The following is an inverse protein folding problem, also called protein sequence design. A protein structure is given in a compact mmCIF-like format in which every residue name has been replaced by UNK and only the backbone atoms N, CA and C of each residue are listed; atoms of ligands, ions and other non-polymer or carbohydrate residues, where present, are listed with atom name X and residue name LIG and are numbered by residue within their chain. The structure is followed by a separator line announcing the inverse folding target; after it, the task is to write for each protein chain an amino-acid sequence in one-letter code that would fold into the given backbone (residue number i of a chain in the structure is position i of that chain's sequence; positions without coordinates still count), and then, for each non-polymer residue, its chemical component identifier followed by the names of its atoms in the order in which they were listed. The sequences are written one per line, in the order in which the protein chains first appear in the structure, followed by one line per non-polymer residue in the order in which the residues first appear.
data_IF_118734881023
#
_entry.id   IF_118734881023
#
_cell.length_a   1.000
_cell.length_b   1.000
_cell.length_c   1.000
_cell.angle_alpha   90.00
_cell.angle_beta   90.00
_cell.angle_gamma   90.00
#
_symmetry.space_group_name_H-M   'P 1'
#
loop_
_entity.id
_entity.type
_entity.pdbx_description
1 polymer ?
#
# COMPACT_ATOMS: atom_id res chain seq x y z
N UNK A 1 -10.22 27.24 48.83
CA UNK A 1 -9.72 27.78 47.64
C UNK A 1 -8.88 26.95 47.16
N UNK A 2 -9.60 25.76 46.19
CA UNK A 2 -8.06 24.87 45.72
C UNK A 2 -7.67 25.59 44.15
N UNK A 3 -6.47 25.89 44.41
CA UNK A 3 -5.76 26.89 43.14
C UNK A 3 -5.91 25.81 41.64
N UNK A 4 -7.04 26.25 40.87
CA UNK A 4 -7.41 26.02 40.14
C UNK A 4 -5.67 25.93 39.00
N UNK A 5 -5.30 24.85 38.58
CA UNK A 5 -3.86 24.91 37.67
C UNK A 5 -4.27 23.44 37.01
N UNK A 6 -5.48 22.97 36.41
CA UNK A 6 -5.32 21.92 35.40
C UNK A 6 -4.96 22.96 34.23
N UNK A 7 -4.04 23.00 33.57
CA UNK A 7 -3.26 23.21 32.66
C UNK A 7 -2.67 21.85 32.31
N UNK A 8 -3.73 20.62 31.43
CA UNK A 8 -2.73 19.48 31.11
C UNK A 8 -3.16 19.63 29.17
N UNK A 9 -2.51 19.72 29.07
CA UNK A 9 -2.43 19.54 27.44
C UNK A 9 -3.75 19.65 26.45
N UNK A 10 -3.58 20.57 25.76
CA UNK A 10 -4.47 20.53 24.49
C UNK A 10 -3.14 20.15 23.30
N UNK A 11 -2.37 19.56 23.22
CA UNK A 11 -1.72 19.83 22.12
C UNK A 11 -1.10 17.75 22.21
N UNK A 12 -1.86 17.07 22.41
CA UNK A 12 -1.37 15.54 21.89
C UNK A 12 -1.68 15.40 20.45
N UNK A 13 -0.99 16.05 19.35
CA UNK A 13 -0.99 15.88 17.89
C UNK A 13 -0.42 14.80 18.25
N UNK A 14 -0.29 13.26 17.85
CA UNK A 14 0.54 12.21 18.03
C UNK A 14 1.77 12.36 17.26
N UNK A 15 2.72 11.69 17.80
CA UNK A 15 4.48 11.93 17.06
C UNK A 15 4.17 10.81 15.99
N UNK A 16 3.14 10.65 15.02
CA UNK A 16 2.85 10.25 13.94
C UNK A 16 2.57 11.20 12.69
N UNK A 17 3.44 11.15 12.24
CA UNK A 17 2.81 12.21 10.52
C UNK A 17 2.42 11.13 9.91
N UNK A 18 1.17 10.80 10.01
CA UNK A 18 0.00 10.54 8.66
C UNK A 18 -0.18 11.38 7.34
N UNK A 19 0.08 10.59 6.30
CA UNK A 19 -0.08 10.85 4.98
C UNK A 19 -1.37 10.78 4.76
N UNK A 20 -1.92 11.34 4.23
CA UNK A 20 -3.50 11.56 3.97
C UNK A 20 -3.88 11.40 2.57
N UNK A 21 -4.87 10.35 1.68
CA UNK A 21 -5.14 10.49 0.22
C UNK A 21 -5.92 11.44 0.05
N UNK A 22 -5.70 12.14 -1.15
CA UNK A 22 -6.18 13.24 -1.80
C UNK A 22 -7.73 12.87 -2.35
N UNK A 23 -7.85 11.71 -2.79
CA UNK A 23 -8.93 11.21 -3.04
C UNK A 23 -10.59 10.12 -1.97
N UNK A 24 -10.00 10.14 -1.10
CA UNK A 24 -10.63 9.64 0.37
C UNK A 24 -9.50 9.88 1.43
N UNK A 25 -10.42 9.29 2.24
CA UNK A 25 -10.14 9.77 4.50
C UNK A 25 -9.21 9.10 4.63
N UNK A 26 -8.55 8.03 3.55
CA UNK A 26 -7.75 7.18 4.49
C UNK A 26 -6.16 8.14 4.70
N UNK A 27 -5.82 7.59 5.27
CA UNK A 27 -4.55 7.99 5.84
C UNK A 27 -3.55 6.50 6.52
N UNK A 28 -2.02 7.25 6.19
CA UNK A 28 -0.99 5.81 5.96
C UNK A 28 0.04 6.52 6.59
N UNK A 29 1.05 5.67 7.91
CA UNK A 29 2.25 6.34 8.40
C UNK A 29 3.20 6.04 7.60
N UNK A 30 3.22 5.40 6.33
CA UNK A 30 4.37 5.18 4.89
C UNK A 30 3.76 5.78 3.74
N UNK A 31 4.70 6.50 3.03
CA UNK A 31 3.90 7.35 2.07
C UNK A 31 4.33 6.29 0.76
N UNK A 32 4.94 5.11 0.90
CA UNK A 32 4.95 4.12 -0.21
C UNK A 32 3.34 3.24 -0.02
N UNK A 33 3.08 3.26 1.01
CA UNK A 33 1.56 3.01 1.28
C UNK A 33 0.60 3.79 0.75
N UNK A 34 0.77 4.72 0.93
CA UNK A 34 -0.05 6.05 0.20
C UNK A 34 -0.59 5.77 -0.88
N UNK A 35 1.07 5.79 -2.04
CA UNK A 35 1.43 5.61 -3.23
C UNK A 35 0.68 4.50 -3.72
N UNK A 36 0.85 3.14 -3.47
CA UNK A 36 0.14 1.84 -3.47
C UNK A 36 -1.22 2.29 -3.34
N UNK A 37 -2.10 2.81 -2.33
CA UNK A 37 -2.79 2.69 -2.24
C UNK A 37 -3.69 3.91 -3.19
N UNK A 38 -3.12 4.70 -3.91
CA UNK A 38 -3.68 5.90 -4.49
C UNK A 38 -3.66 5.12 -6.13
N UNK A 39 -2.49 4.46 -6.04
CA UNK A 39 -2.07 3.37 -7.43
C UNK A 39 -3.53 2.41 -7.85
N UNK A 40 -3.61 1.79 -6.73
CA UNK A 40 -4.79 0.53 -7.15
C UNK A 40 -5.69 0.96 -6.82
N UNK A 41 -6.47 2.02 -6.22
CA UNK A 41 -7.72 2.32 -5.71
C UNK A 41 -8.45 2.89 -6.22
N UNK A 42 -8.22 3.83 -6.97
CA UNK A 42 -8.25 5.57 -6.85
C UNK A 42 -7.54 5.42 -9.37
N UNK A 43 -6.66 5.23 -8.98
CA UNK A 43 -5.83 5.02 -10.59
C UNK A 43 -6.36 3.73 -11.12
N UNK A 44 -7.05 2.58 -10.34
CA UNK A 44 -6.96 1.08 -10.84
C UNK A 44 -5.99 0.49 -11.88
N UNK A 45 -4.51 1.02 -11.26
CA UNK A 45 -3.52 0.85 -11.91
C UNK A 45 -2.96 -0.65 -11.73
N UNK A 46 -2.93 -1.67 -12.80
CA UNK A 46 -2.26 -2.76 -12.38
C UNK A 46 -0.82 -3.33 -12.79
N UNK A 47 0.48 -2.28 -12.73
CA UNK A 47 0.96 -3.11 -13.46
C UNK A 47 2.25 -4.58 -13.49
N UNK A 48 1.92 -5.26 -12.87
CA UNK A 48 2.30 -6.60 -12.50
C UNK A 48 1.40 -7.78 -13.04
N UNK A 49 1.64 -8.00 -14.15
CA UNK A 49 1.44 -8.75 -15.40
C UNK A 49 2.33 -10.12 -15.72
N UNK A 50 1.38 -11.24 -15.08
CA UNK A 50 2.19 -12.96 -15.70
C UNK A 50 2.15 -12.39 -17.28
N UNK A 51 3.14 -12.85 -18.22
CA UNK A 51 3.14 -13.00 -19.70
C UNK A 51 2.21 -14.24 -20.02
N UNK A 52 1.94 -15.09 -19.50
CA UNK A 52 1.36 -16.32 -19.71
C UNK A 52 0.06 -16.12 -19.82
N UNK A 53 -0.71 -15.19 -19.00
CA UNK A 53 -1.67 -15.31 -18.42
C UNK A 53 -2.33 -14.15 -18.28
N UNK A 54 -3.95 -13.21 -18.90
CA UNK A 54 -4.39 -11.98 -18.89
C UNK A 54 -4.15 -11.60 -17.68
N UNK A 55 -4.17 -12.14 -16.31
CA UNK A 55 -4.21 -11.26 -14.93
C UNK A 55 -3.33 -10.37 -14.91
N UNK A 56 -3.69 -9.10 -14.26
CA UNK A 56 -2.41 -8.07 -13.69
C UNK A 56 -3.48 -7.99 -12.48
N UNK A 57 -1.95 -7.91 -11.71
CA UNK A 57 -1.83 -7.24 -9.96
C UNK A 57 -1.65 -5.70 -9.89
N UNK A 58 -2.19 -5.53 -8.96
CA UNK A 58 -1.51 -3.98 -8.15
C UNK A 58 -0.50 -4.18 -7.60
N UNK A 59 -0.17 -5.52 -7.17
CA UNK A 59 1.07 -5.45 -6.02
C UNK A 59 2.00 -7.11 -6.47
N UNK A 60 3.23 -6.43 -6.65
CA UNK A 60 4.06 -8.03 -6.54
C UNK A 60 3.94 -8.94 -6.10
N UNK A 61 3.70 -9.20 -4.37
CA UNK A 61 3.24 -10.16 -3.79
C UNK A 61 1.96 -10.91 -4.11
N UNK A 62 1.20 -10.41 -4.95
CA UNK A 62 -0.32 -10.96 -5.44
C UNK A 62 0.43 -11.55 -6.22
N UNK A 63 1.20 -10.74 -6.99
CA UNK A 63 1.66 -12.20 -8.43
C UNK A 63 2.48 -12.86 -7.69
N UNK A 64 3.48 -13.08 -6.93
CA UNK A 64 4.17 -13.74 -6.36
C UNK A 64 3.44 -14.94 -6.14
N UNK A 65 2.32 -14.72 -4.96
CA UNK A 65 1.40 -15.86 -4.87
C UNK A 65 0.46 -16.38 -5.41
N UNK A 66 0.34 -15.49 -6.79
CA UNK A 66 -0.67 -16.65 -8.29
C UNK A 66 0.23 -17.51 -8.91
N UNK A 67 1.45 -16.99 -9.08
CA UNK A 67 2.68 -17.86 -9.50
C UNK A 67 2.56 -19.18 -8.99
N UNK A 68 2.81 -18.89 -7.54
CA UNK A 68 3.12 -20.15 -6.81
C UNK A 68 1.72 -21.18 -7.02
N UNK A 69 0.48 -20.77 -7.38
CA UNK A 69 -0.64 -21.59 -7.46
C UNK A 69 -1.00 -22.05 -8.83
N UNK A 70 0.05 -20.95 -10.08
CA UNK A 70 0.08 -21.42 -11.08
C UNK A 70 1.07 -22.68 -11.71
N UNK A 71 2.26 -22.61 -11.29
CA UNK A 71 3.26 -24.02 -11.46
C UNK A 71 3.87 -23.96 -10.16
N UNK A 72 3.76 -25.23 -10.00
CA UNK A 72 4.88 -26.17 -8.36
C UNK A 72 6.11 -25.64 -8.73
N UNK A 73 6.52 -25.42 -9.78
CA UNK A 73 8.27 -25.09 -9.95
C UNK A 73 8.97 -23.73 -9.92
N UNK A 74 9.20 -23.69 -9.06
CA UNK A 74 10.33 -22.05 -8.82
C UNK A 74 11.37 -22.16 -10.06
N UNK A 75 11.55 -22.67 -10.96
CA UNK A 75 12.09 -22.05 -12.21
C UNK A 75 11.41 -20.98 -13.33
N UNK A 76 10.66 -20.44 -13.04
CA UNK A 76 10.45 -19.43 -13.89
C UNK A 76 11.25 -17.80 -13.25
N UNK A 77 11.97 -17.36 -13.85
CA UNK A 77 13.00 -16.34 -13.53
C UNK A 77 11.88 -14.98 -12.78
N UNK A 78 11.81 -15.02 -11.72
CA UNK A 78 11.60 -13.56 -11.60
C UNK A 78 11.37 -12.22 -12.21
N UNK A 79 12.05 -12.29 -13.19
CA UNK A 79 12.33 -11.09 -14.13
C UNK A 79 11.73 -11.01 -15.07
N UNK A 80 10.30 -11.47 -15.31
CA UNK A 80 9.70 -11.34 -16.14
C UNK A 80 7.98 -10.51 -15.70
N UNK A 81 8.53 -9.86 -14.71
CA UNK A 81 7.28 -8.52 -14.23
C UNK A 81 7.62 -7.75 -14.91
N UNK A 82 7.08 -7.74 -16.11
CA UNK A 82 6.79 -6.08 -17.21
C UNK A 82 6.11 -5.46 -16.18
N UNK A 83 6.45 -4.29 -15.61
CA UNK A 83 6.35 -3.01 -15.06
C UNK A 83 5.81 -2.38 -16.36
N UNK A 84 4.21 -2.49 -16.83
CA UNK A 84 3.66 -1.80 -17.79
C UNK A 84 4.20 -0.35 -17.86
#
# INVERSE_FOLDING_TARGET
MTLDTHQANAELRLVYILDTCQYCERSFSISSNLQRHVRNIHNKERPFRWPRCDRCFGQQTNLDRHLKKHDASPDLPLATMLKI
#
